data_IF_665751788489
#
_entry.id   IF_665751788489
#
_cell.length_a   1.000
_cell.length_b   1.000
_cell.length_c   1.000
_cell.angle_alpha   90.00
_cell.angle_beta   90.00
_cell.angle_gamma   90.00
#
_symmetry.space_group_name_H-M   'P 1'
#
loop_
_entity.id
_entity.type
_entity.pdbx_description
1 polymer ?
#
# COMPACT_ATOMS: atom_id res chain seq x y z
N UNK A 1 -12.60 24.97 6.04
CA UNK A 1 -14.46 24.49 6.78
C UNK A 1 -14.69 23.17 5.58
N UNK A 2 -13.71 22.97 4.38
CA UNK A 2 -13.86 22.16 3.05
C UNK A 2 -13.88 20.42 2.95
N UNK A 3 -12.76 20.54 4.48
CA UNK A 3 -12.50 19.28 4.58
C UNK A 3 -13.25 18.38 5.55
N UNK A 4 -14.27 18.96 5.84
CA UNK A 4 -15.74 18.04 6.67
C UNK A 4 -16.54 17.47 5.51
N UNK A 5 -16.54 18.53 4.13
CA UNK A 5 -17.36 17.78 3.21
C UNK A 5 -16.32 16.37 2.28
N UNK A 6 -15.62 15.67 2.91
CA UNK A 6 -14.55 14.79 2.16
C UNK A 6 -15.53 13.26 2.93
N UNK A 7 -16.08 12.58 2.32
CA UNK A 7 -16.60 11.56 3.03
C UNK A 7 -16.01 10.38 3.26
N UNK A 8 -14.76 10.17 2.62
CA UNK A 8 -13.72 9.06 1.81
C UNK A 8 -12.93 9.13 0.78
N UNK A 9 -12.48 8.16 0.28
CA UNK A 9 -12.36 7.82 -0.99
C UNK A 9 -12.10 6.31 -1.65
N UNK A 10 -12.14 6.83 -2.71
CA UNK A 10 -12.54 5.03 -3.62
C UNK A 10 -11.04 4.96 -4.74
N UNK A 11 -10.50 3.32 -4.54
CA UNK A 11 -9.96 3.14 -5.59
C UNK A 11 -10.29 2.60 -6.70
N UNK A 12 -10.80 3.15 -7.72
CA UNK A 12 -11.54 2.51 -9.12
C UNK A 12 -10.58 1.62 -9.93
N UNK A 13 -10.77 0.50 -10.19
CA UNK A 13 -10.38 -0.22 -11.21
C UNK A 13 -11.31 -0.60 -12.28
N UNK A 14 -11.33 0.42 -13.58
CA UNK A 14 -11.84 0.25 -15.06
C UNK A 14 -11.29 -0.88 -15.37
N UNK A 15 -12.51 -1.55 -16.25
CA UNK A 15 -12.18 -3.09 -16.47
C UNK A 15 -11.98 -3.03 -17.76
N UNK A 16 -12.02 -2.01 -18.62
CA UNK A 16 -11.28 -1.94 -20.16
C UNK A 16 -10.68 -2.89 -20.35
N UNK A 17 -9.53 -2.94 -19.50
CA UNK A 17 -8.51 -4.31 -19.53
C UNK A 17 -8.31 -5.00 -17.96
N UNK A 18 -9.53 -4.94 -17.65
CA UNK A 18 -9.12 -5.94 -16.16
C UNK A 18 -10.31 -7.07 -16.20
N UNK A 19 -9.96 -8.01 -16.03
CA UNK A 19 -10.60 -9.41 -16.48
C UNK A 19 -10.38 -10.46 -14.68
N UNK A 20 -11.19 -11.90 -14.24
CA UNK A 20 -11.07 -11.93 -13.15
C UNK A 20 -9.55 -12.81 -13.21
N UNK A 21 -8.71 -12.79 -14.44
CA UNK A 21 -7.25 -13.39 -14.58
C UNK A 21 -6.29 -12.10 -13.93
N UNK A 22 -6.55 -10.43 -14.00
CA UNK A 22 -5.66 -9.41 -13.48
C UNK A 22 -6.28 -8.85 -12.28
N UNK A 23 -7.74 -9.18 -12.38
CA UNK A 23 -8.19 -8.36 -10.92
C UNK A 23 -7.15 -8.53 -9.47
N UNK A 24 -6.62 -9.60 -8.81
CA UNK A 24 -5.79 -9.30 -7.75
C UNK A 24 -4.47 -8.68 -7.54
N UNK A 25 -3.79 -8.83 -9.12
CA UNK A 25 -2.84 -8.19 -9.07
C UNK A 25 -2.92 -6.92 -9.50
N UNK A 26 -3.94 -6.07 -10.16
CA UNK A 26 -4.17 -5.17 -10.61
C UNK A 26 -4.74 -3.85 -8.96
N UNK A 27 -5.79 -4.53 -8.35
CA UNK A 27 -6.66 -4.32 -6.85
C UNK A 27 -5.61 -4.07 -5.77
N UNK A 28 -4.28 -5.46 -5.41
CA UNK A 28 -4.18 -5.88 -4.33
C UNK A 28 -2.56 -5.61 -4.79
N UNK A 29 -1.38 -5.38 -3.95
CA UNK A 29 -1.71 -4.29 -2.34
C UNK A 29 -2.16 -3.05 -2.43
N UNK A 30 -2.29 -2.65 -3.65
CA UNK A 30 -2.31 -1.29 -4.22
C UNK A 30 -3.30 -0.50 -2.90
N UNK A 31 -4.69 -1.26 -3.19
CA UNK A 31 -6.30 -0.49 -2.34
C UNK A 31 -5.65 -0.86 -0.75
N UNK A 32 -4.86 -1.77 -0.66
CA UNK A 32 -4.45 -1.57 1.24
C UNK A 32 -3.88 -0.29 1.27
N UNK A 33 -2.82 0.64 0.52
CA UNK A 33 -2.60 1.49 1.01
C UNK A 33 -3.47 1.97 1.09
N UNK A 34 -4.36 2.61 0.25
CA UNK A 34 -5.57 3.50 0.48
C UNK A 34 -6.40 3.16 1.61
N UNK A 35 -6.51 1.95 1.93
CA UNK A 35 -7.01 1.57 3.27
C UNK A 35 -6.53 2.13 3.95
N UNK A 36 -5.31 2.29 4.44
CA UNK A 36 -4.36 2.94 5.57
C UNK A 36 -4.83 4.40 5.54
N UNK A 37 -4.62 5.01 4.62
CA UNK A 37 -4.86 6.64 4.72
C UNK A 37 -5.69 7.09 4.60
N UNK A 38 -7.26 6.16 4.43
CA UNK A 38 -8.33 6.51 4.57
C UNK A 38 -8.96 5.87 6.20
N UNK A 39 -8.49 5.08 6.91
CA UNK A 39 -8.41 4.18 8.30
C UNK A 39 -8.05 5.60 9.50
N UNK A 40 -6.52 5.40 9.16
CA UNK A 40 -6.09 5.97 10.70
C UNK A 40 -5.06 7.00 9.70
N UNK A 41 -5.29 7.89 8.30
CA UNK A 41 -4.26 8.81 7.85
C UNK A 41 -2.59 8.25 7.96
N UNK A 42 -2.16 9.15 6.39
CA UNK A 42 -0.67 8.55 6.27
C UNK A 42 0.66 9.40 6.89
N UNK A 43 -0.02 10.45 8.28
CA UNK A 43 0.90 11.28 8.82
C UNK A 43 0.98 10.60 10.22
N UNK A 44 2.02 11.02 10.72
CA UNK A 44 2.41 10.57 12.63
C UNK A 44 2.29 11.62 13.18
N UNK A 45 2.20 11.50 14.60
CA UNK A 45 1.48 12.73 15.44
C UNK A 45 2.16 14.08 15.37
N UNK A 46 3.53 13.89 14.56
CA UNK A 46 4.04 15.49 14.27
C UNK A 46 3.44 16.02 12.98
N UNK A 47 2.63 15.22 12.30
CA UNK A 47 1.74 15.59 10.91
C UNK A 47 2.83 15.45 9.68
N UNK A 48 4.20 14.38 10.04
CA UNK A 48 5.10 14.34 8.99
C UNK A 48 4.20 13.11 7.91
N UNK A 49 4.49 12.89 6.83
CA UNK A 49 4.62 11.81 6.30
C UNK A 49 4.69 10.53 6.47
N UNK A 50 4.72 9.34 6.90
CA UNK A 50 4.84 8.27 7.12
C UNK A 50 5.41 7.21 6.47
N UNK A 51 5.23 7.59 5.10
CA UNK A 51 5.30 6.86 3.93
C UNK A 51 6.55 5.40 4.18
N UNK A 52 7.85 6.30 4.62
CA UNK A 52 8.74 5.36 4.29
C UNK A 52 9.00 4.00 5.69
N UNK A 53 8.04 4.63 6.54
CA UNK A 53 7.90 3.68 7.84
C UNK A 53 6.68 3.14 7.26
N UNK A 54 5.93 2.86 6.92
CA UNK A 54 5.11 2.35 5.60
C UNK A 54 5.16 1.05 4.82
N UNK A 55 6.73 1.06 4.40
CA UNK A 55 7.55 -0.20 3.36
C UNK A 55 6.98 -1.22 4.06
N UNK A 56 7.60 -1.84 5.30
CA UNK A 56 8.01 -2.54 5.93
C UNK A 56 7.03 -3.45 6.05
N UNK A 57 5.70 -2.65 7.04
CA UNK A 57 4.15 -3.02 7.32
C UNK A 57 3.52 -3.36 5.90
N UNK A 58 3.83 -2.97 4.93
CA UNK A 58 2.92 -2.77 3.45
C UNK A 58 3.82 -5.13 2.84
N UNK A 59 5.10 -4.53 2.80
CA UNK A 59 5.12 -5.34 2.48
C UNK A 59 5.39 -7.08 3.40
N UNK A 60 5.07 -6.92 4.31
CA UNK A 60 4.22 -7.98 5.49
C UNK A 60 3.21 -8.18 4.65
N UNK A 61 2.63 -7.13 4.96
CA UNK A 61 0.82 -7.40 4.87
C UNK A 61 0.42 -8.20 3.19
N UNK A 62 1.20 -7.64 2.18
CA UNK A 62 1.59 -8.24 0.75
C UNK A 62 1.51 -9.73 0.97
N UNK A 63 2.41 -10.18 1.97
CA UNK A 63 2.91 -11.55 2.27
C UNK A 63 1.53 -12.11 2.78
N UNK A 64 1.10 -11.49 3.76
CA UNK A 64 0.29 -12.21 4.29
C UNK A 64 -0.93 -12.22 3.52
N UNK A 65 -1.51 -11.52 2.39
CA UNK A 65 -2.12 -11.50 0.95
C UNK A 65 -1.94 -12.83 0.81
N UNK A 66 -1.01 -13.13 -0.24
CA UNK A 66 -0.53 -14.32 -0.80
C UNK A 66 -0.58 -15.49 -0.11
N UNK A 67 -0.09 -15.40 1.57
CA UNK A 67 -0.44 -16.53 2.10
C UNK A 67 -2.01 -17.25 2.62
N UNK A 68 -2.48 -16.02 1.82
CA UNK A 68 -4.67 -16.36 1.92
C UNK A 68 -5.06 -16.67 0.90
N UNK A 69 -4.01 -17.15 -0.29
CA UNK A 69 -4.39 -16.97 -1.54
C UNK A 69 -4.66 -16.16 -2.33
N UNK A 70 -4.71 -14.83 -2.17
CA UNK A 70 -5.02 -13.36 -3.08
C UNK A 70 -3.64 -13.33 -4.10
N UNK A 71 -4.18 -12.97 -5.07
CA UNK A 71 -2.52 -13.24 -6.19
C UNK A 71 -2.09 -11.52 -5.84
N UNK A 72 -1.65 -11.21 -4.80
CA UNK A 72 -1.37 -9.35 -5.12
C UNK A 72 0.05 -9.28 -5.30
N UNK A 73 0.50 -8.18 -6.50
CA UNK A 73 1.15 -7.75 -7.03
C UNK A 73 2.82 -7.79 -5.98
N UNK A 74 3.84 -8.17 -6.59
CA UNK A 74 5.26 -8.08 -6.01
C UNK A 74 5.32 -6.64 -5.43
N UNK A 75 5.74 -6.13 -4.59
CA UNK A 75 5.92 -4.99 -4.70
C UNK A 75 7.54 -4.32 -4.63
N UNK A 76 8.64 -5.21 -4.32
CA UNK A 76 9.63 -4.95 -4.45
C UNK A 76 10.28 -6.16 -4.57
N UNK A 77 12.27 -6.29 -4.64
CA UNK A 77 12.57 -7.73 -4.32
C UNK A 77 12.18 -8.27 -2.98
N UNK A 78 12.30 -9.63 -2.81
CA UNK A 78 12.35 -10.21 -1.64
C UNK A 78 13.26 -9.70 -0.86
N UNK A 79 14.32 -9.80 -1.38
CA UNK A 79 15.41 -9.06 -0.37
C UNK A 79 15.23 -7.86 0.57
N UNK A 80 14.50 -7.01 0.01
CA UNK A 80 13.68 -5.73 0.60
C UNK A 80 13.25 -6.22 1.86
N UNK A 81 12.43 -7.13 1.71
CA UNK A 81 10.92 -7.36 2.73
C UNK A 81 12.17 -8.12 3.98
N UNK A 82 13.05 -8.56 3.84
CA UNK A 82 14.29 -9.72 4.37
C UNK A 82 15.51 -8.72 5.28
N UNK A 83 15.31 -7.52 4.40
CA UNK A 83 16.61 -6.45 4.66
C UNK A 83 15.82 -4.92 4.84
N UNK A 84 14.93 -4.45 5.77
CA UNK A 84 14.68 -3.66 6.12
C UNK A 84 15.48 -2.41 6.16
N UNK A 85 14.92 -1.27 5.32
CA UNK A 85 15.99 -0.18 5.22
C UNK A 85 16.69 -0.08 3.93
N UNK A 86 17.30 -1.36 3.62
CA UNK A 86 18.48 -1.12 2.80
C UNK A 86 18.28 -1.39 1.16
N UNK A 87 16.44 -1.10 1.18
CA UNK A 87 15.86 -0.47 -0.74
C UNK A 87 15.32 0.57 -0.31
N UNK A 88 15.99 1.30 0.33
CA UNK A 88 14.78 2.77 0.43
C UNK A 88 16.10 3.72 -0.24
N UNK A 89 14.87 4.67 -0.96
CA UNK A 89 15.70 5.97 -1.60
C UNK A 89 15.90 7.17 -0.74
N UNK A 90 15.30 7.16 0.59
CA UNK A 90 15.64 8.30 1.75
C UNK A 90 16.42 7.57 2.11
N UNK A 91 17.74 7.91 1.94
CA UNK A 91 18.71 8.06 2.81
C UNK A 91 18.85 8.76 3.64
N UNK A 92 18.76 7.77 4.99
CA UNK A 92 19.56 8.53 6.36
C UNK A 92 20.48 10.04 5.98
N UNK A 93 19.82 10.87 6.56
CA UNK A 93 21.29 12.05 6.54
C UNK A 93 21.27 12.27 8.26
#
# INVERSE_FOLDING_TARGET
>A
EEAKLVLGGEVALWSEQADPTVLDSRIWPRASAMAEAMWSGNRDEKGMKRYAEATDRFNEWRGRMVSRGIRAEPIQPLWCARNPGMCDTVNSS
#
